data_IF_183146535475
#
_entry.id   IF_183146535475
#
_cell.length_a   1.000
_cell.length_b   1.000
_cell.length_c   1.000
_cell.angle_alpha   90.00
_cell.angle_beta   90.00
_cell.angle_gamma   90.00
#
_symmetry.space_group_name_H-M   'P 1'
#
loop_
_entity.id
_entity.type
_entity.pdbx_description
1 polymer ?
#
# COMPACT_ATOMS: atom_id res chain seq x y z
N UNK A 1 -7.93 -29.48 -11.25
CA UNK A 1 -8.77 -28.84 -10.04
C UNK A 1 -8.08 -27.45 -8.70
N UNK A 2 -6.56 -28.04 -8.68
CA UNK A 2 -5.83 -27.14 -7.90
C UNK A 2 -5.94 -25.61 -8.49
N UNK A 3 -5.12 -25.71 -9.57
CA UNK A 3 -5.04 -24.50 -10.33
C UNK A 3 -6.48 -23.69 -10.63
N UNK A 4 -7.36 -24.53 -11.05
CA UNK A 4 -8.49 -23.22 -11.38
C UNK A 4 -8.76 -22.81 -9.82
N UNK A 5 -9.07 -23.38 -8.79
CA UNK A 5 -9.10 -23.09 -7.50
C UNK A 5 -8.03 -22.04 -7.10
N UNK A 6 -6.71 -22.16 -7.86
CA UNK A 6 -5.99 -20.81 -6.94
C UNK A 6 -6.27 -19.52 -7.91
N UNK A 7 -6.70 -19.54 -9.59
CA UNK A 7 -7.27 -18.45 -9.93
C UNK A 7 -8.69 -18.10 -9.41
N UNK A 8 -9.27 -18.68 -9.17
CA UNK A 8 -10.49 -18.09 -8.50
C UNK A 8 -10.59 -17.37 -7.30
N UNK A 9 -9.48 -17.92 -6.71
CA UNK A 9 -9.07 -17.01 -5.05
C UNK A 9 -8.30 -15.94 -5.29
N UNK A 10 -7.79 -16.12 -6.28
CA UNK A 10 -6.73 -14.84 -6.80
C UNK A 10 -8.01 -13.98 -7.12
N UNK A 11 -9.25 -13.96 -8.32
CA UNK A 11 -10.15 -12.92 -8.56
C UNK A 11 -11.55 -12.78 -7.47
N UNK A 12 -11.34 -13.64 -6.58
CA UNK A 12 -12.36 -12.87 -5.34
C UNK A 12 -11.10 -12.64 -4.15
N UNK A 13 -10.21 -12.45 -4.29
CA UNK A 13 -9.23 -11.36 -3.59
C UNK A 13 -9.29 -9.86 -4.46
N UNK A 14 -8.84 -10.33 -5.79
CA UNK A 14 -8.88 -8.80 -6.20
C UNK A 14 -9.91 -8.27 -6.26
N UNK A 15 -11.03 -8.45 -6.73
CA UNK A 15 -12.53 -8.32 -6.23
C UNK A 15 -12.66 -7.97 -4.60
N UNK A 16 -12.00 -8.20 -3.98
CA UNK A 16 -12.33 -7.68 -2.51
C UNK A 16 -11.39 -6.56 -2.44
N UNK A 17 -10.36 -6.38 -3.22
CA UNK A 17 -9.48 -5.24 -2.88
C UNK A 17 -10.41 -4.03 -3.73
N UNK A 18 -10.85 -4.07 -4.60
CA UNK A 18 -11.73 -3.49 -5.54
C UNK A 18 -12.73 -2.84 -4.27
N UNK A 19 -13.75 -3.30 -3.76
CA UNK A 19 -14.95 -2.99 -3.03
C UNK A 19 -14.31 -2.46 -1.63
N UNK A 20 -13.07 -2.79 -0.94
CA UNK A 20 -12.21 -2.35 -0.02
C UNK A 20 -11.96 -0.86 -0.17
N UNK A 21 -11.81 -1.27 -1.82
CA UNK A 21 -10.78 0.85 -2.35
C UNK A 21 -9.51 0.75 -1.68
N UNK A 22 -8.92 -0.56 -1.89
CA UNK A 22 -7.36 -0.68 -1.95
C UNK A 22 -6.90 -0.14 -3.80
N UNK A 23 -7.64 -0.91 -4.70
CA UNK A 23 -7.25 -0.69 -5.89
C UNK A 23 -8.92 -0.05 -6.28
N UNK A 24 -8.54 0.72 -7.77
CA UNK A 24 -9.27 1.28 -8.41
C UNK A 24 -8.89 1.23 -10.33
N UNK A 25 -9.48 2.00 -10.76
CA UNK A 25 -9.09 2.17 -12.15
C UNK A 25 -7.99 2.39 -12.78
N UNK A 26 -6.80 2.86 -11.83
CA UNK A 26 -5.53 3.56 -12.11
C UNK A 26 -4.63 2.20 -11.92
N UNK A 27 -5.10 1.31 -11.24
CA UNK A 27 -4.47 -0.08 -11.07
C UNK A 27 -4.57 -1.42 -12.14
N UNK A 28 -5.92 -0.47 -12.55
CA UNK A 28 -6.66 -1.77 -14.53
C UNK A 28 -5.82 -1.18 -15.68
N UNK A 29 -5.11 0.23 -15.44
CA UNK A 29 -4.36 1.02 -16.13
C UNK A 29 -3.10 0.01 -16.57
N UNK A 30 -2.30 0.44 -15.03
CA UNK A 30 -1.11 -0.24 -14.75
C UNK A 30 -1.13 -1.73 -15.88
N UNK A 31 -2.04 -2.20 -14.87
CA UNK A 31 -1.88 -3.43 -15.47
C UNK A 31 -1.93 -3.93 -17.01
N UNK A 32 -2.82 -3.28 -17.88
CA UNK A 32 -2.62 -2.55 -19.09
C UNK A 32 -1.36 -2.68 -19.89
N UNK A 33 -0.58 -2.01 -19.13
CA UNK A 33 0.91 -1.72 -19.65
C UNK A 33 2.14 -2.55 -19.58
N UNK A 34 1.29 -4.03 -18.84
CA UNK A 34 1.95 -4.86 -18.79
C UNK A 34 2.02 -6.36 -20.05
N UNK A 35 3.06 -6.86 -20.32
CA UNK A 35 2.57 -7.65 -21.41
C UNK A 35 3.89 -8.96 -21.34
N UNK A 36 4.12 -9.43 -22.39
CA UNK A 36 4.76 -10.90 -22.44
C UNK A 36 6.45 -10.48 -22.60
N UNK A 37 7.21 -9.45 -22.85
CA UNK A 37 7.98 -8.85 -22.76
C UNK A 37 8.28 -8.00 -21.57
N UNK A 38 7.59 -7.80 -20.45
CA UNK A 38 7.55 -7.33 -19.64
C UNK A 38 6.49 -7.50 -18.41
N UNK A 39 6.54 -8.97 -18.48
CA UNK A 39 5.87 -9.57 -16.97
C UNK A 39 5.48 -9.12 -15.85
N UNK A 40 7.12 -8.06 -15.15
CA UNK A 40 6.92 -7.96 -14.36
C UNK A 40 6.55 -6.54 -13.92
N UNK A 41 6.10 -5.62 -14.68
CA UNK A 41 5.82 -4.08 -14.45
C UNK A 41 5.26 -3.57 -13.50
N UNK A 42 4.06 -4.06 -13.21
CA UNK A 42 3.29 -3.98 -12.09
C UNK A 42 4.18 -4.09 -10.93
N UNK A 43 4.35 -5.65 -10.71
CA UNK A 43 4.95 -5.53 -9.23
C UNK A 43 6.10 -4.72 -9.01
N UNK A 44 6.92 -4.18 -10.11
CA UNK A 44 8.16 -3.48 -9.62
C UNK A 44 7.44 -2.01 -9.84
N UNK A 45 6.48 -1.40 -10.70
CA UNK A 45 6.21 -0.22 -10.14
C UNK A 45 5.79 -0.23 -8.72
N UNK A 46 5.24 -0.98 -8.24
CA UNK A 46 4.32 -1.22 -7.12
C UNK A 46 5.55 -1.59 -6.03
N UNK A 47 6.61 -1.82 -6.08
CA UNK A 47 7.87 -1.71 -5.04
C UNK A 47 7.88 -0.85 -5.35
N UNK A 48 8.71 0.17 -6.52
CA UNK A 48 9.29 1.31 -6.32
C UNK A 48 8.33 2.24 -5.02
N UNK A 49 6.95 2.49 -5.50
CA UNK A 49 6.07 3.05 -4.42
C UNK A 49 5.69 2.62 -3.37
N UNK A 50 6.13 1.04 -2.67
CA UNK A 50 6.54 0.91 -1.54
C UNK A 50 7.94 1.42 -0.97
N UNK A 51 9.20 1.45 -1.57
CA UNK A 51 10.10 1.78 -1.48
C UNK A 51 10.70 3.19 -1.27
N UNK A 52 9.48 3.88 -1.58
CA UNK A 52 9.45 5.40 -1.70
C UNK A 52 9.29 5.71 -0.75
N UNK A 53 7.79 5.29 -0.28
CA UNK A 53 6.60 5.49 0.93
C UNK A 53 7.53 5.16 2.27
N UNK A 54 7.92 3.70 1.96
CA UNK A 54 8.94 3.42 3.37
C UNK A 54 9.80 4.40 4.02
N UNK A 55 10.57 5.23 3.04
CA UNK A 55 11.64 6.07 2.71
C UNK A 55 10.69 7.14 3.68
N UNK A 56 9.76 7.78 2.88
CA UNK A 56 9.55 9.41 3.20
C UNK A 56 8.73 9.05 4.83
N UNK A 57 7.73 7.79 5.14
CA UNK A 57 7.39 7.28 6.45
C UNK A 57 8.43 7.67 7.26
N UNK A 58 9.40 6.64 7.15
CA UNK A 58 10.09 6.31 8.07
C UNK A 58 11.07 8.26 8.53
N UNK A 59 11.04 8.87 7.43
CA UNK A 59 12.15 10.90 7.39
C UNK A 59 10.93 11.00 8.33
N UNK A 60 9.79 11.87 8.15
CA UNK A 60 8.48 12.10 8.64
C UNK A 60 8.46 11.54 10.08
N UNK A 61 8.86 10.04 10.64
CA UNK A 61 8.61 10.08 11.66
C UNK A 61 9.83 10.46 12.45
N UNK A 62 10.68 10.14 12.11
CA UNK A 62 11.90 10.68 12.69
C UNK A 62 12.31 12.38 12.64
N UNK A 63 11.33 13.06 12.12
CA UNK A 63 11.46 14.27 11.95
C UNK A 63 10.21 14.76 12.71
N UNK A 64 9.33 14.31 12.82
CA UNK A 64 8.46 14.60 14.28
C UNK A 64 8.88 13.98 15.56
N UNK A 65 9.82 13.02 15.89
CA UNK A 65 10.21 12.71 16.93
C UNK A 65 11.51 13.42 17.49
N UNK A 66 11.72 14.29 16.74
CA UNK A 66 12.71 15.35 17.65
C UNK A 66 12.48 16.01 18.59
N UNK A 67 13.20 16.00 19.98
CA UNK A 67 12.43 16.89 21.29
C UNK A 67 12.37 17.79 21.03
N UNK A 68 11.38 18.11 21.76
CA UNK A 68 10.27 20.31 21.93
C UNK A 68 11.33 20.53 23.09
N UNK A 69 11.95 21.56 22.44
CA UNK A 69 12.63 22.57 23.20
C UNK A 69 11.80 22.91 24.85
N UNK A 70 12.78 23.03 25.74
CA UNK A 70 12.47 22.93 27.04
C UNK A 70 11.68 24.56 27.35
N UNK A 71 10.36 25.12 27.61
CA UNK A 71 9.50 26.18 27.30
C UNK A 71 8.96 26.42 28.61
N UNK A 72 9.88 26.74 29.62
CA UNK A 72 9.62 27.46 31.14
C UNK A 72 9.32 28.49 30.82
N UNK A 73 8.86 29.29 30.04
CA UNK A 73 8.86 30.95 29.74
C UNK A 73 7.48 31.63 28.48
N UNK A 74 6.29 30.73 28.07
CA UNK A 74 5.39 30.92 26.77
C UNK A 74 4.02 30.10 27.28
N UNK A 75 3.60 30.13 28.26
CA UNK A 75 2.57 29.11 27.87
C UNK A 75 1.28 28.72 27.79
N UNK A 76 0.65 29.87 27.49
CA UNK A 76 -0.63 29.34 26.76
C UNK A 76 -0.60 28.83 24.85
N UNK A 77 0.57 29.32 24.50
CA UNK A 77 1.04 29.23 22.87
C UNK A 77 1.81 27.75 22.73
N UNK A 78 2.45 27.30 23.89
CA UNK A 78 3.24 26.55 23.97
C UNK A 78 3.08 25.27 23.94
N UNK A 79 1.32 25.58 25.07
CA UNK A 79 0.92 24.03 25.43
C UNK A 79 -0.58 23.90 23.70
N UNK A 80 -0.65 24.81 23.11
CA UNK A 80 -1.34 24.48 21.64
C UNK A 80 -0.87 24.07 20.66
N UNK A 81 0.94 24.51 20.65
CA UNK A 81 1.50 23.85 19.85
C UNK A 81 1.81 22.24 20.06
N UNK A 82 2.35 22.04 21.53
CA UNK A 82 2.59 21.23 21.74
C UNK A 82 1.56 20.36 21.27
N UNK A 83 -0.17 20.77 21.64
CA UNK A 83 -1.23 19.64 21.87
C UNK A 83 -1.55 19.73 19.90
N UNK A 84 -0.71 20.43 18.93
CA UNK A 84 -0.93 20.14 17.67
C UNK A 84 -0.21 19.28 17.01
N UNK A 85 1.01 19.33 17.80
CA UNK A 85 2.30 18.29 17.07
C UNK A 85 2.17 17.34 17.79
N UNK A 86 1.33 16.88 18.67
CA UNK A 86 0.46 15.35 19.45
C UNK A 86 0.22 15.08 18.11
N UNK A 87 -1.13 15.48 17.86
CA UNK A 87 -2.11 15.39 16.92
C UNK A 87 -1.39 15.11 15.42
N UNK A 88 -0.31 15.90 14.96
CA UNK A 88 0.24 15.87 13.74
C UNK A 88 0.79 13.76 14.21
N UNK A 89 1.97 13.64 14.87
CA UNK A 89 2.27 12.80 15.08
C UNK A 89 1.84 11.26 15.12
N UNK A 90 0.41 11.35 15.63
CA UNK A 90 -1.18 10.67 15.78
C UNK A 90 -1.65 10.31 14.27
N UNK A 91 -1.41 11.50 13.70
CA UNK A 91 -2.39 11.20 12.16
C UNK A 91 -1.09 10.57 11.32
N UNK A 92 0.27 10.94 11.50
CA UNK A 92 1.20 9.78 10.83
C UNK A 92 1.26 8.81 10.93
N UNK A 93 1.06 8.28 12.57
CA UNK A 93 0.63 7.08 12.79
C UNK A 93 0.09 6.05 12.01
N UNK A 94 -1.45 6.91 12.10
CA UNK A 94 -2.51 6.36 11.64
C UNK A 94 -1.95 6.29 9.81
N UNK A 95 -1.86 7.41 8.92
CA UNK A 95 -1.22 7.17 8.08
C UNK A 95 -0.01 5.70 7.74
N UNK A 96 0.23 5.57 8.58
CA UNK A 96 1.51 4.58 8.65
C UNK A 96 0.98 3.54 8.64
N UNK A 97 0.17 2.94 9.59
CA UNK A 97 -0.91 2.14 9.36
C UNK A 97 -1.98 1.42 8.41
N UNK A 98 -2.68 2.39 7.44
CA UNK A 98 -3.37 2.24 6.88
C UNK A 98 -2.08 1.88 5.43
N UNK A 99 -1.06 2.84 5.03
CA UNK A 99 -0.07 2.39 4.17
C UNK A 99 0.08 0.64 4.55
N UNK A 100 0.56 0.00 5.30
CA UNK A 100 0.88 -1.29 5.38
C UNK A 100 -0.34 -2.08 5.17
N UNK A 101 -1.04 -1.65 5.99
CA UNK A 101 -2.23 -2.50 5.35
C UNK A 101 -2.71 -2.91 3.62
N UNK A 102 -2.32 -1.70 3.17
CA UNK A 102 -2.17 -1.31 1.48
C UNK A 102 -1.20 -2.49 1.10
N UNK A 103 -0.07 -2.03 1.66
CA UNK A 103 1.26 -2.63 1.44
C UNK A 103 1.13 -4.10 1.39
N UNK A 104 0.57 -4.47 2.66
CA UNK A 104 0.42 -6.19 3.03
C UNK A 104 -1.14 -6.98 1.74
N UNK A 105 -1.77 -6.46 1.71
CA UNK A 105 -2.59 -6.61 0.40
C UNK A 105 -2.27 -6.71 -0.55
N UNK A 106 -1.43 -5.75 -0.99
CA UNK A 106 -0.83 -5.83 -2.36
C UNK A 106 0.12 -7.11 -2.46
N UNK A 107 1.08 -6.60 -1.39
CA UNK A 107 2.09 -8.90 -1.41
C UNK A 107 1.70 -9.74 -1.40
N UNK A 108 0.57 -9.71 -0.52
CA UNK A 108 -0.58 -11.10 -1.23
C UNK A 108 -0.83 -11.46 -2.51
N UNK A 109 -1.59 -10.19 -3.41
CA UNK A 109 -2.49 -10.17 -4.79
C UNK A 109 -0.81 -10.87 -5.23
N UNK A 110 0.45 -10.22 -5.22
CA UNK A 110 1.29 -10.99 -6.26
C UNK A 110 2.05 -11.91 -5.73
N UNK A 111 2.13 -13.00 -4.52
CA UNK A 111 2.20 -13.70 -3.83
C UNK A 111 1.34 -14.85 -4.89
N UNK A 112 -0.49 -14.71 -5.00
CA UNK A 112 -0.74 -15.41 -5.36
C UNK A 112 -0.78 -15.42 -6.55
N UNK A 113 -0.81 -14.23 -7.80
CA UNK A 113 0.14 -14.23 -9.28
C UNK A 113 1.19 -15.33 -9.25
N UNK A 114 2.23 -14.90 -8.70
CA UNK A 114 3.57 -16.04 -8.39
C UNK A 114 3.12 -17.53 -8.66
N UNK A 115 2.13 -17.97 -7.30
CA UNK A 115 1.87 -19.03 -7.53
C UNK A 115 1.06 -19.86 -8.40
N UNK A 116 0.42 -18.94 -8.56
CA UNK A 116 -0.67 -19.35 -10.53
C UNK A 116 0.78 -19.76 -11.19
N UNK A 117 1.53 -19.66 -11.18
CA UNK A 117 2.83 -18.92 -12.46
C UNK A 117 3.43 -19.98 -12.44
N UNK A 118 4.06 -20.26 -11.07
CA UNK A 118 4.79 -21.13 -10.72
C UNK A 118 4.57 -22.60 -11.60
N UNK A 119 3.07 -22.73 -10.99
CA UNK A 119 2.34 -23.69 -10.94
C UNK A 119 1.65 -24.02 -12.95
N UNK A 120 2.45 -22.99 -13.42
CA UNK A 120 2.38 -23.34 -15.15
C UNK A 120 0.74 -22.94 -15.45
N UNK A 121 0.00 -22.04 -14.67
CA UNK A 121 -1.24 -21.20 -14.99
C UNK A 121 -1.05 -20.17 -15.43
N UNK A 122 -2.24 -19.36 -16.22
CA UNK A 122 -2.11 -17.82 -16.37
C UNK A 122 -3.20 -16.77 -15.50
N UNK A 123 -2.03 -15.77 -15.20
CA UNK A 123 -3.32 -14.93 -14.54
C UNK A 123 -4.42 -14.39 -15.55
N UNK A 124 -5.38 -14.58 -14.73
CA UNK A 124 -6.92 -14.35 -15.43
C UNK A 124 -7.16 -12.89 -15.32
N UNK A 125 -7.51 -12.47 -16.75
CA UNK A 125 -7.67 -10.80 -17.21
C UNK A 125 -8.30 -10.81 -15.80
N UNK A 126 -8.68 -9.13 -15.51
CA UNK A 126 -9.95 -8.88 -15.01
C UNK A 126 -10.51 -7.80 -15.58
N UNK A 127 -11.64 -8.74 -15.86
CA UNK A 127 -13.08 -8.17 -16.46
C UNK A 127 -13.90 -7.77 -15.46
N UNK A 128 -13.47 -6.57 -14.96
CA UNK A 128 -14.43 -5.43 -13.51
C UNK A 128 -15.40 -4.72 -14.31
N UNK A 129 -16.79 -5.87 -14.49
CA UNK A 129 -17.68 -5.53 -14.39
C UNK A 129 -18.38 -5.14 -13.28
N UNK A 130 -18.42 -3.88 -13.02
CA UNK A 130 -19.30 -2.86 -12.25
C UNK A 130 -20.88 -2.59 -12.62
#
# INVERSE_FOLDING_TARGET
>A
MELVQMQKNLQDYTKSLFLEGILDSQFLQLQQLQDESNPDFVSQVVSLFFQDSDRILNDLSLSLDQQVVDFKKVDPHVHQLKGSSSRCHRYLQQVKQEYYLVKNRLETLFKMEQQIVASGGMIPAMEVGF
#
